data_IF_146439255097
#
_entry.id   IF_146439255097
#
_cell.length_a   1.000
_cell.length_b   1.000
_cell.length_c   1.000
_cell.angle_alpha   90.00
_cell.angle_beta   90.00
_cell.angle_gamma   90.00
#
_symmetry.space_group_name_H-M   'P 1'
#
loop_
_entity.id
_entity.type
_entity.pdbx_description
1 polymer ?
#
# COMPACT_ATOMS: atom_id res chain seq x y z
N UNK A 1 -2.49 13.14 -13.29
CA UNK A 1 -1.16 11.80 -12.48
C UNK A 1 -1.08 12.19 -10.76
N UNK A 2 -0.46 11.23 -10.54
CA UNK A 2 -0.06 11.03 -8.87
C UNK A 2 1.01 11.69 -8.74
N UNK A 3 1.15 12.96 -8.80
CA UNK A 3 2.72 12.99 -7.89
C UNK A 3 3.69 13.41 -8.91
N UNK A 4 3.30 13.60 -10.09
CA UNK A 4 4.37 13.81 -11.09
C UNK A 4 4.73 12.59 -11.67
N UNK A 5 4.60 11.02 -11.19
CA UNK A 5 4.83 9.83 -11.91
C UNK A 5 4.23 9.43 -12.75
N UNK A 6 4.90 8.85 -13.74
CA UNK A 6 3.61 7.81 -15.14
C UNK A 6 3.56 6.62 -14.25
N UNK A 7 2.11 6.24 -14.83
CA UNK A 7 1.64 5.49 -14.29
C UNK A 7 2.77 3.85 -14.57
N UNK A 8 3.15 3.16 -13.57
CA UNK A 8 3.63 1.74 -14.10
C UNK A 8 3.08 1.05 -15.57
N UNK A 9 3.38 0.53 -16.11
CA UNK A 9 3.07 -0.38 -17.18
C UNK A 9 3.51 -1.65 -16.58
N UNK A 10 2.08 -2.57 -16.86
CA UNK A 10 1.85 -4.23 -16.72
C UNK A 10 2.19 -4.65 -17.73
N UNK A 11 2.64 -5.91 -17.91
CA UNK A 11 2.58 -7.18 -19.03
C UNK A 11 2.77 -8.26 -17.87
N UNK A 12 1.73 -8.97 -18.57
CA UNK A 12 1.29 -10.73 -18.13
C UNK A 12 1.84 -10.98 -19.35
N UNK A 13 2.49 -12.47 -18.87
CA UNK A 13 2.66 -13.84 -20.10
C UNK A 13 2.19 -14.95 -19.20
N UNK A 14 1.09 -15.70 -19.90
CA UNK A 14 0.81 -16.98 -19.47
C UNK A 14 2.10 -17.71 -20.28
N UNK A 15 2.11 -19.09 -19.23
CA UNK A 15 3.20 -19.81 -18.46
C UNK A 15 2.43 -21.20 -19.38
N UNK A 16 3.16 -22.32 -19.35
CA UNK A 16 2.76 -23.45 -20.30
C UNK A 16 2.38 -24.42 -18.65
N UNK A 17 2.74 -23.58 -17.21
CA UNK A 17 2.46 -24.72 -15.85
C UNK A 17 0.94 -24.06 -15.78
N UNK A 18 0.43 -23.30 -16.59
CA UNK A 18 -1.12 -22.72 -16.35
C UNK A 18 -0.91 -21.84 -15.45
N UNK A 19 0.12 -21.05 -15.11
CA UNK A 19 0.38 -20.08 -14.37
C UNK A 19 0.59 -18.20 -15.45
N UNK A 20 0.61 -17.41 -14.89
CA UNK A 20 0.71 -16.22 -14.82
C UNK A 20 2.22 -15.74 -14.30
N UNK A 21 3.11 -14.86 -15.52
CA UNK A 21 4.39 -14.06 -14.50
C UNK A 21 4.18 -12.91 -15.03
N UNK A 22 4.17 -11.96 -14.57
CA UNK A 22 4.06 -10.19 -14.68
C UNK A 22 5.20 -9.78 -14.53
N UNK A 23 5.81 -8.39 -15.30
CA UNK A 23 6.39 -7.36 -15.50
C UNK A 23 5.81 -6.38 -15.25
N UNK A 24 6.45 -5.59 -14.11
CA UNK A 24 6.09 -4.32 -14.19
C UNK A 24 7.23 -2.95 -14.11
N UNK A 25 6.71 -2.17 -15.35
CA UNK A 25 8.13 -1.55 -15.90
C UNK A 25 7.75 0.25 -14.95
N UNK A 26 8.51 0.90 -14.27
CA UNK A 26 8.39 1.92 -13.46
C UNK A 26 9.56 2.47 -13.42
N UNK A 27 9.65 3.77 -14.07
CA UNK A 27 11.09 4.49 -13.65
C UNK A 27 12.06 4.19 -15.01
N UNK A 28 11.47 3.54 -15.91
CA UNK A 28 12.16 2.49 -16.66
C UNK A 28 13.22 1.60 -15.91
N UNK A 29 12.64 1.09 -15.22
CA UNK A 29 13.09 -0.31 -14.40
C UNK A 29 12.29 -1.36 -14.46
N UNK A 30 12.64 -2.39 -14.60
CA UNK A 30 11.86 -3.70 -14.74
C UNK A 30 11.76 -4.60 -13.50
N UNK A 31 10.50 -4.64 -13.22
CA UNK A 31 10.74 -5.72 -11.85
C UNK A 31 9.67 -7.19 -12.20
N UNK A 32 9.82 -8.40 -12.17
CA UNK A 32 9.64 -9.50 -12.44
C UNK A 32 8.71 -10.30 -11.33
N UNK A 33 7.77 -10.27 -11.04
CA UNK A 33 6.67 -11.36 -10.31
C UNK A 33 7.11 -12.68 -10.24
N UNK A 34 6.45 -12.79 -9.33
CA UNK A 34 6.40 -14.65 -9.51
C UNK A 34 5.31 -15.52 -10.21
N UNK A 35 5.39 -16.57 -10.52
CA UNK A 35 4.06 -16.98 -11.40
C UNK A 35 3.22 -17.43 -9.99
N UNK A 36 2.16 -17.12 -10.75
CA UNK A 36 0.39 -17.23 -9.95
C UNK A 36 -0.52 -17.74 -10.95
N UNK A 37 -1.40 -18.65 -10.58
CA UNK A 37 -2.54 -18.96 -11.29
C UNK A 37 -3.43 -18.07 -11.31
N UNK A 38 -3.21 -16.48 -11.08
CA UNK A 38 -4.17 -16.09 -11.79
C UNK A 38 -3.41 -14.42 -12.45
N UNK A 39 -4.01 -13.81 -13.36
CA UNK A 39 -3.20 -12.93 -13.89
C UNK A 39 -3.22 -11.62 -12.64
N UNK A 40 -4.34 -11.23 -11.78
CA UNK A 40 -4.23 -10.33 -11.08
C UNK A 40 -2.81 -10.47 -10.03
N UNK A 41 -3.15 -11.64 -9.38
CA UNK A 41 -2.27 -11.73 -8.46
C UNK A 41 -0.52 -11.71 -8.84
N UNK A 42 -0.42 -12.17 -10.22
CA UNK A 42 0.99 -12.27 -10.84
C UNK A 42 0.68 -10.50 -10.78
N UNK A 43 0.41 -9.97 -11.20
CA UNK A 43 0.62 -8.64 -11.43
C UNK A 43 0.79 -7.59 -9.88
N UNK A 44 0.02 -8.15 -9.16
CA UNK A 44 0.23 -7.68 -7.61
C UNK A 44 1.90 -8.00 -7.11
N UNK A 45 1.86 -9.23 -7.26
CA UNK A 45 3.23 -9.99 -6.90
C UNK A 45 4.69 -9.01 -7.44
N UNK A 46 4.69 -8.41 -8.97
CA UNK A 46 5.47 -7.79 -9.60
C UNK A 46 5.25 -6.47 -9.08
N UNK A 47 4.09 -5.58 -8.40
CA UNK A 47 3.90 -4.68 -7.90
C UNK A 47 4.81 -4.61 -6.69
N UNK A 48 4.71 -5.50 -5.56
CA UNK A 48 5.32 -5.73 -4.43
C UNK A 48 6.91 -5.51 -4.44
N UNK A 49 7.24 -6.40 -5.74
CA UNK A 49 8.97 -6.32 -5.89
C UNK A 49 9.49 -5.18 -6.46
N UNK A 50 8.51 -4.03 -7.31
CA UNK A 50 8.56 -2.53 -7.04
C UNK A 50 8.60 -1.89 -5.94
N UNK A 51 7.50 -1.95 -4.98
CA UNK A 51 7.80 -1.18 -4.16
C UNK A 51 8.41 -1.25 -3.21
N UNK A 52 9.24 -2.89 -3.15
CA UNK A 52 10.61 -2.97 -2.17
C UNK A 52 11.58 -2.50 -2.60
N UNK A 53 11.89 -2.37 -3.77
CA UNK A 53 13.08 -1.83 -4.71
C UNK A 53 12.92 -0.31 -3.86
N UNK A 54 11.44 0.52 -4.44
CA UNK A 54 11.35 1.83 -4.10
C UNK A 54 11.41 2.21 -2.72
N UNK A 55 11.06 1.55 -1.47
CA UNK A 55 11.10 2.11 -0.34
C UNK A 55 12.50 1.60 0.63
N UNK A 56 13.55 0.69 -0.20
CA UNK A 56 14.49 0.74 0.27
C UNK A 56 15.69 1.93 -0.28
N UNK A 57 15.41 2.35 -1.62
CA UNK A 57 16.11 3.02 -1.99
C UNK A 57 15.27 5.06 -1.67
N UNK A 58 14.20 4.79 -0.98
CA UNK A 58 14.00 5.96 -0.10
C UNK A 58 14.17 6.22 1.08
N UNK A 59 14.01 5.21 1.81
CA UNK A 59 14.85 5.49 3.44
C UNK A 59 15.99 6.04 3.23
N UNK A 60 16.75 6.44 1.81
CA UNK A 60 18.29 6.94 1.97
C UNK A 60 17.86 8.36 1.75
N UNK A 61 16.38 8.68 1.86
CA UNK A 61 16.62 10.02 1.54
C UNK A 61 15.79 10.97 2.77
N UNK A 62 15.62 10.23 4.28
CA UNK A 62 15.67 11.16 5.35
C UNK A 62 16.30 10.85 6.38
N UNK A 63 17.18 11.59 6.14
CA UNK A 63 17.90 12.80 7.70
C UNK A 63 16.94 12.36 8.37
N UNK A 64 17.54 12.23 9.77
CA UNK A 64 17.43 12.74 10.94
C UNK A 64 16.36 13.33 11.07
N UNK A 65 14.66 13.72 11.87
CA UNK A 65 14.16 14.08 13.24
C UNK A 65 13.19 13.40 13.43
N UNK A 66 12.87 13.73 14.78
CA UNK A 66 11.68 13.19 15.80
C UNK A 66 11.51 11.81 16.04
N UNK A 67 12.17 11.69 16.94
CA UNK A 67 11.66 10.44 18.07
C UNK A 67 10.11 10.88 18.51
N UNK A 68 9.71 10.32 18.22
CA UNK A 68 8.11 10.06 18.86
C UNK A 68 6.76 9.33 18.55
N UNK A 69 5.93 8.34 19.07
CA UNK A 69 5.24 7.59 18.03
C UNK A 69 3.93 8.38 18.63
N UNK A 70 3.01 9.24 17.61
CA UNK A 70 1.90 10.10 18.22
C UNK A 70 1.27 9.43 19.49
N UNK A 71 1.00 9.32 20.42
CA UNK A 71 0.07 8.78 21.33
C UNK A 71 -1.42 9.03 21.20
N UNK A 72 -2.15 7.80 20.25
CA UNK A 72 -3.12 8.35 19.65
C UNK A 72 -4.38 7.93 20.25
N UNK A 73 -4.24 7.34 21.41
CA UNK A 73 -5.19 6.55 22.51
C UNK A 73 -6.02 7.52 22.99
N UNK A 74 -5.63 9.32 23.15
CA UNK A 74 -7.07 9.97 24.10
C UNK A 74 -7.45 10.31 23.14
N UNK A 75 -7.66 10.56 21.32
CA UNK A 75 -8.54 11.34 20.57
C UNK A 75 -9.35 10.16 20.22
N UNK A 76 -9.35 8.94 20.45
CA UNK A 76 -10.15 7.74 20.25
C UNK A 76 -11.40 7.69 22.02
N UNK A 77 -10.75 7.82 22.68
CA UNK A 77 -11.50 8.18 23.84
C UNK A 77 -12.54 9.26 23.94
N UNK A 78 -12.72 10.04 23.17
CA UNK A 78 -13.64 10.93 23.08
C UNK A 78 -14.88 10.41 21.98
N UNK A 79 -14.40 9.73 20.99
CA UNK A 79 -15.48 9.09 19.92
C UNK A 79 -16.36 8.11 20.67
N UNK A 80 -15.70 7.32 21.64
CA UNK A 80 -16.54 6.02 22.05
C UNK A 80 -17.39 6.63 23.33
N UNK A 81 -16.99 7.72 23.96
CA UNK A 81 -18.09 8.20 25.68
C UNK A 81 -19.05 9.28 25.19
N UNK A 82 -19.63 9.63 23.97
CA UNK A 82 -20.54 10.17 24.04
C UNK A 82 -22.29 9.76 23.65
N UNK A 83 -22.39 8.67 24.60
CA UNK A 83 -23.72 7.95 25.31
C UNK A 83 -24.73 9.37 25.88
N UNK A 84 -25.40 9.54 24.49
CA UNK A 84 -26.41 10.51 25.14
C UNK A 84 -27.35 9.96 26.22
N UNK A 85 -27.49 10.58 27.37
CA UNK A 85 -28.16 11.16 28.51
C UNK A 85 -29.17 11.48 27.77
N UNK A 86 -30.67 10.31 27.58
CA UNK A 86 -32.10 10.60 27.77
C UNK A 86 -32.59 11.67 28.54
N UNK A 87 -32.71 12.30 29.12
CA UNK A 87 -33.50 13.13 29.93
C UNK A 87 -34.98 12.99 29.54
N UNK A 88 -35.59 11.93 30.90
CA UNK A 88 -37.03 11.63 30.49
C UNK A 88 -37.53 13.09 31.33
N UNK A 89 -38.34 13.52 30.32
CA UNK A 89 -39.38 14.69 31.24
C UNK A 89 -40.58 14.08 31.42
N UNK A 90 -40.76 14.19 32.72
CA UNK A 90 -42.07 13.14 33.74
C UNK A 90 -43.08 14.95 33.68
N UNK A 91 -44.33 14.77 33.67
CA UNK A 91 -44.77 15.54 34.21
C UNK A 91 -45.10 15.43 35.46
#
# INVERSE_FOLDING_TARGET
>A
MRAGHSPPKYKTKHLKTNEFRALVEFKGMQFVGKPKKNKALAEKDAAIEALAWLTHTSENNHNEDDNSPPDVTDNMLKLLGRRRRSKRHSR
#
